data_IF_075349651749
#
_entry.id   IF_075349651749
#
_cell.length_a   1.000
_cell.length_b   1.000
_cell.length_c   1.000
_cell.angle_alpha   90.00
_cell.angle_beta   90.00
_cell.angle_gamma   90.00
#
_symmetry.space_group_name_H-M   'P 1'
#
loop_
_entity.id
_entity.type
_entity.pdbx_description
1 polymer ?
#
# COMPACT_ATOMS: atom_id res chain seq x y z
N UNK A 1 -28.49 18.46 -36.81
CA UNK A 1 -29.47 17.33 -37.73
C UNK A 1 -30.01 16.25 -37.73
N UNK A 2 -28.81 15.52 -37.80
CA UNK A 2 -28.71 14.24 -38.21
C UNK A 2 -28.89 12.69 -36.86
N UNK A 3 -29.01 13.61 -35.36
CA UNK A 3 -29.20 12.89 -34.29
C UNK A 3 -30.84 13.29 -33.92
N UNK A 4 -31.28 14.27 -34.22
CA UNK A 4 -32.37 14.56 -33.86
C UNK A 4 -33.56 13.88 -34.66
N UNK A 5 -33.13 13.46 -35.81
CA UNK A 5 -34.23 12.67 -36.50
C UNK A 5 -34.38 11.17 -36.54
N UNK A 6 -33.83 10.63 -35.82
CA UNK A 6 -33.89 9.16 -35.11
C UNK A 6 -35.00 8.92 -34.34
N UNK A 7 -35.44 7.99 -34.61
CA UNK A 7 -36.63 7.70 -33.40
C UNK A 7 -36.03 7.68 -32.00
N UNK A 8 -37.04 8.08 -31.07
CA UNK A 8 -36.74 8.33 -29.26
C UNK A 8 -35.73 7.26 -29.13
N UNK A 9 -36.31 6.12 -29.45
CA UNK A 9 -35.70 4.73 -28.55
C UNK A 9 -33.64 4.57 -29.32
N UNK A 10 -33.62 5.23 -30.47
CA UNK A 10 -32.06 5.15 -30.85
C UNK A 10 -31.91 6.52 -30.43
N UNK A 11 -32.02 7.48 -30.00
CA UNK A 11 -31.65 8.88 -29.23
C UNK A 11 -31.33 8.81 -27.77
N UNK A 12 -32.12 7.77 -27.02
CA UNK A 12 -32.05 7.50 -25.96
C UNK A 12 -30.97 6.54 -25.38
N UNK A 13 -30.37 5.70 -26.66
CA UNK A 13 -29.44 4.56 -26.38
C UNK A 13 -28.12 5.74 -26.73
N UNK A 14 -28.03 6.49 -27.62
CA UNK A 14 -27.32 7.15 -27.73
C UNK A 14 -26.95 8.36 -26.87
N UNK A 15 -27.76 8.68 -26.22
CA UNK A 15 -27.72 9.70 -24.82
C UNK A 15 -27.06 8.69 -23.52
N UNK A 16 -27.71 7.30 -23.33
CA UNK A 16 -26.99 7.13 -22.28
C UNK A 16 -25.25 6.98 -22.43
N UNK A 17 -25.07 6.11 -24.18
CA UNK A 17 -23.60 5.82 -24.19
C UNK A 17 -22.94 7.42 -24.12
N UNK A 18 -23.32 8.07 -24.59
CA UNK A 18 -22.19 9.49 -24.16
C UNK A 18 -21.71 9.81 -22.78
N UNK A 19 -22.99 9.52 -21.87
CA UNK A 19 -22.48 9.81 -20.32
C UNK A 19 -21.83 8.69 -20.25
N UNK A 20 -21.38 7.81 -20.52
CA UNK A 20 -20.47 6.27 -20.80
C UNK A 20 -19.06 7.03 -21.11
N UNK A 21 -18.81 7.32 -22.27
CA UNK A 21 -18.21 8.29 -23.00
C UNK A 21 -17.51 7.80 -24.99
N UNK A 22 -16.97 8.54 -24.98
CA UNK A 22 -16.90 8.21 -26.35
C UNK A 22 -16.44 6.91 -26.68
N UNK A 23 -15.99 6.10 -26.45
CA UNK A 23 -16.61 4.42 -26.26
C UNK A 23 -16.96 4.19 -25.08
N UNK A 24 -18.01 3.29 -25.13
CA UNK A 24 -18.50 2.61 -24.50
C UNK A 24 -18.94 1.33 -24.26
N UNK A 25 -20.20 0.76 -23.66
CA UNK A 25 -20.04 -0.91 -23.89
C UNK A 25 -21.59 -1.12 -23.87
N UNK A 26 -21.69 -2.35 -24.48
CA UNK A 26 -23.45 -2.28 -25.59
C UNK A 26 -24.04 -2.75 -24.15
N UNK A 27 -23.55 -3.57 -23.15
CA UNK A 27 -24.26 -4.18 -22.26
C UNK A 27 -24.62 -3.49 -21.11
N UNK A 28 -23.56 -2.39 -20.70
CA UNK A 28 -23.79 -1.30 -19.57
C UNK A 28 -25.15 -0.52 -20.05
N UNK A 29 -24.92 0.17 -21.49
CA UNK A 29 -25.97 0.79 -21.67
C UNK A 29 -27.62 -0.20 -21.93
N UNK A 30 -27.45 -0.87 -21.89
CA UNK A 30 -28.65 -2.52 -22.65
C UNK A 30 -29.26 -2.37 -20.99
N UNK A 31 -28.01 -2.28 -19.62
CA UNK A 31 -28.52 -2.59 -18.34
C UNK A 31 -28.90 -1.03 -17.74
N UNK A 32 -28.53 0.05 -18.15
CA UNK A 32 -28.96 1.11 -17.79
C UNK A 32 -30.56 1.69 -18.90
N UNK A 33 -30.89 0.75 -19.85
CA UNK A 33 -31.93 0.91 -20.43
C UNK A 33 -32.99 0.25 -19.89
N UNK A 34 -32.44 -1.13 -18.97
CA UNK A 34 -33.60 -1.98 -19.27
C UNK A 34 -33.85 -2.51 -20.51
N UNK A 35 -33.12 -3.04 -21.47
CA UNK A 35 -33.11 -3.73 -23.22
C UNK A 35 -32.14 -4.66 -22.75
N UNK A 36 -33.06 -6.10 -23.78
CA UNK A 36 -32.33 -7.06 -23.43
C UNK A 36 -30.66 -6.76 -24.32
N UNK A 37 -29.86 -8.04 -24.52
CA UNK A 37 -28.84 -7.47 -25.19
C UNK A 37 -28.63 -7.63 -26.72
N UNK A 38 -29.35 -8.84 -26.65
CA UNK A 38 -29.20 -8.98 -28.05
C UNK A 38 -30.33 -7.32 -29.25
N UNK A 39 -30.87 -6.64 -28.06
CA UNK A 39 -31.95 -5.99 -28.99
C UNK A 39 -31.41 -4.75 -29.00
N UNK A 40 -30.18 -4.27 -28.06
CA UNK A 40 -28.98 -3.59 -27.94
C UNK A 40 -28.07 -3.44 -29.06
N UNK A 41 -27.86 -5.04 -29.05
CA UNK A 41 -26.74 -5.23 -30.23
C UNK A 41 -27.13 -5.29 -31.53
N UNK A 42 -28.72 -5.11 -32.13
CA UNK A 42 -29.29 -5.14 -33.16
C UNK A 42 -29.29 -3.77 -33.13
N UNK A 43 -29.93 -2.61 -32.22
CA UNK A 43 -29.55 -1.63 -32.99
C UNK A 43 -28.61 -1.16 -33.45
N UNK A 44 -27.39 -0.94 -32.27
CA UNK A 44 -25.90 -0.56 -32.60
C UNK A 44 -25.58 -1.35 -33.92
N UNK A 45 -25.81 -2.25 -33.88
CA UNK A 45 -24.82 -2.60 -35.61
C UNK A 45 -25.68 -2.65 -36.83
N UNK A 46 -27.12 -2.40 -36.95
CA UNK A 46 -27.23 -2.12 -37.79
C UNK A 46 -28.21 -0.98 -37.78
N UNK A 47 -28.56 -0.12 -37.07
CA UNK A 47 -29.23 0.92 -37.07
C UNK A 47 -28.51 2.01 -37.08
N UNK A 48 -27.58 2.06 -36.19
CA UNK A 48 -26.94 3.46 -35.68
C UNK A 48 -25.50 3.04 -36.30
N UNK A 49 -24.73 1.76 -36.43
CA UNK A 49 -23.52 1.50 -37.03
C UNK A 49 -23.89 1.39 -38.37
N UNK A 50 -24.61 0.41 -39.57
CA UNK A 50 -25.07 0.29 -40.68
C UNK A 50 -25.50 1.84 -41.56
N UNK A 51 -26.83 2.20 -40.97
CA UNK A 51 -27.71 2.76 -41.57
C UNK A 51 -27.36 4.43 -41.19
N UNK A 52 -27.31 4.63 -40.05
CA UNK A 52 -27.25 6.20 -39.64
C UNK A 52 -25.82 6.72 -39.36
N UNK A 53 -24.58 5.56 -39.52
CA UNK A 53 -23.04 5.93 -39.24
C UNK A 53 -22.91 6.71 -38.11
N UNK A 54 -23.52 6.34 -36.67
CA UNK A 54 -23.17 7.07 -35.92
C UNK A 54 -22.22 6.49 -34.67
N UNK A 55 -22.07 5.10 -35.26
CA UNK A 55 -21.38 4.63 -34.31
C UNK A 55 -20.54 3.27 -34.58
N UNK A 56 -19.22 2.86 -34.11
CA UNK A 56 -18.56 2.04 -34.77
C UNK A 56 -18.09 0.83 -34.10
N UNK A 57 -17.90 -0.20 -33.97
CA UNK A 57 -17.85 -1.70 -33.21
C UNK A 57 -16.35 -1.58 -33.26
N UNK A 58 -15.53 -1.65 -31.97
CA UNK A 58 -14.04 -1.39 -31.78
C UNK A 58 -13.43 -2.84 -31.16
N UNK A 59 -13.82 -3.40 -30.36
CA UNK A 59 -13.63 -4.95 -30.02
C UNK A 59 -14.70 -5.72 -28.80
N UNK A 60 -14.20 -6.65 -28.74
CA UNK A 60 -14.95 -7.94 -27.92
C UNK A 60 -14.45 -8.25 -26.67
N UNK A 61 -14.45 -8.23 -25.53
CA UNK A 61 -13.63 -8.05 -23.95
C UNK A 61 -14.47 -9.40 -23.37
N UNK A 62 -13.62 -10.45 -23.17
CA UNK A 62 -14.06 -11.39 -22.56
C UNK A 62 -13.97 -10.70 -20.58
N UNK A 63 -14.67 -10.71 -19.85
CA UNK A 63 -14.68 -10.46 -18.58
C UNK A 63 -15.76 -11.17 -17.92
N UNK A 64 -14.46 -11.62 -16.83
CA UNK A 64 -15.62 -12.66 -16.07
C UNK A 64 -16.78 -14.08 -16.55
N UNK A 65 -15.84 -14.29 -17.81
CA UNK A 65 -16.54 -15.65 -18.60
C UNK A 65 -17.99 -14.67 -19.31
N UNK A 66 -17.98 -13.62 -19.28
CA UNK A 66 -19.33 -12.56 -20.11
C UNK A 66 -18.21 -12.04 -21.59
N UNK A 67 -18.85 -11.98 -22.50
CA UNK A 67 -18.41 -11.29 -23.64
C UNK A 67 -19.37 -9.78 -23.54
N UNK A 68 -17.94 -8.69 -23.46
CA UNK A 68 -18.23 -7.32 -23.52
C UNK A 68 -17.99 -6.77 -24.99
N UNK A 69 -19.17 -6.38 -25.79
CA UNK A 69 -19.36 -5.52 -26.74
C UNK A 69 -18.86 -3.71 -26.50
N UNK A 70 -17.36 -4.01 -26.90
CA UNK A 70 -17.17 -1.93 -27.00
C UNK A 70 -17.69 -1.58 -28.16
N UNK A 71 -18.07 -0.16 -28.33
CA UNK A 71 -18.27 0.48 -29.45
C UNK A 71 -17.87 2.09 -28.87
N UNK A 72 -17.86 2.83 -29.94
CA UNK A 72 -17.23 4.23 -29.89
C UNK A 72 -18.13 5.17 -31.09
N UNK A 73 -18.15 6.02 -30.76
CA UNK A 73 -18.80 7.22 -31.41
C UNK A 73 -17.85 7.16 -32.52
N UNK A 74 -18.50 6.98 -33.54
CA UNK A 74 -17.81 7.46 -35.28
C UNK A 74 -17.27 9.10 -35.49
N UNK A 75 -17.29 9.74 -34.20
CA UNK A 75 -16.92 11.41 -34.10
C UNK A 75 -17.29 11.80 -32.34
N UNK A 76 -16.29 12.50 -32.22
CA UNK A 76 -16.57 12.87 -30.76
C UNK A 76 -17.71 13.92 -30.47
N UNK A 77 -17.54 14.71 -32.10
CA UNK A 77 -19.06 15.62 -31.47
C UNK A 77 -20.23 15.25 -31.55
N UNK A 78 -20.67 14.22 -31.66
CA UNK A 78 -21.89 13.54 -31.97
C UNK A 78 -22.00 13.21 -30.22
N UNK A 79 -21.20 12.77 -29.48
CA UNK A 79 -21.16 12.36 -28.12
C UNK A 79 -21.17 13.73 -27.62
N UNK A 80 -20.33 14.51 -27.60
CA UNK A 80 -20.26 15.74 -27.08
C UNK A 80 -21.72 16.62 -26.94
N UNK A 81 -22.24 16.53 -28.43
CA UNK A 81 -23.69 17.51 -28.38
C UNK A 81 -24.46 17.06 -27.75
N UNK A 82 -24.87 15.07 -27.56
CA UNK A 82 -25.41 14.69 -26.96
C UNK A 82 -25.51 14.76 -25.48
N UNK A 83 -24.60 14.59 -24.65
CA UNK A 83 -23.95 14.84 -23.28
C UNK A 83 -24.05 16.21 -22.96
N UNK A 84 -23.99 17.28 -23.63
CA UNK A 84 -23.83 18.59 -23.40
C UNK A 84 -25.40 18.98 -23.43
N UNK A 85 -26.16 18.34 -24.10
CA UNK A 85 -27.29 18.49 -24.20
C UNK A 85 -28.64 18.03 -22.77
N UNK A 86 -27.88 17.67 -22.13
CA UNK A 86 -28.62 17.30 -20.50
C UNK A 86 -28.44 17.92 -19.43
N UNK A 87 -29.76 17.82 -19.36
CA UNK A 87 -29.36 18.68 -17.69
C UNK A 87 -28.62 18.01 -16.42
N UNK A 88 -27.95 19.21 -15.69
CA UNK A 88 -27.01 18.75 -14.78
C UNK A 88 -27.61 17.54 -13.77
N UNK A 89 -28.71 17.09 -13.24
CA UNK A 89 -29.90 16.61 -12.29
C UNK A 89 -29.51 15.03 -13.27
N UNK A 90 -30.05 15.07 -14.64
CA UNK A 90 -30.22 13.90 -15.51
C UNK A 90 -28.68 13.21 -15.74
N UNK A 91 -27.75 14.08 -15.99
CA UNK A 91 -26.20 13.54 -15.98
C UNK A 91 -25.52 12.62 -14.67
N UNK A 92 -25.95 13.33 -13.64
CA UNK A 92 -25.43 12.95 -12.21
C UNK A 92 -25.99 11.04 -12.33
N UNK A 93 -27.56 11.25 -12.66
CA UNK A 93 -28.34 10.16 -12.63
C UNK A 93 -27.46 8.86 -13.58
N UNK A 94 -27.58 9.45 -14.43
CA UNK A 94 -26.55 8.27 -15.90
C UNK A 94 -25.42 8.37 -15.31
N UNK A 95 -24.39 9.14 -14.45
CA UNK A 95 -23.47 8.70 -14.36
C UNK A 95 -23.35 7.43 -13.60
N UNK A 96 -24.34 7.66 -12.13
CA UNK A 96 -24.54 6.86 -11.35
C UNK A 96 -25.11 5.39 -11.86
N UNK A 97 -25.69 5.18 -12.76
CA UNK A 97 -26.53 4.06 -12.91
C UNK A 97 -25.50 3.78 -14.13
N UNK A 98 -24.63 4.29 -14.75
CA UNK A 98 -23.74 3.64 -15.87
C UNK A 98 -22.22 3.33 -14.71
N UNK A 99 -22.35 3.99 -13.79
CA UNK A 99 -21.05 3.38 -12.87
C UNK A 99 -21.52 2.25 -12.10
N UNK A 100 -22.49 2.03 -11.63
CA UNK A 100 -22.88 0.60 -11.03
C UNK A 100 -23.10 -0.82 -11.80
N UNK A 101 -23.19 -0.41 -13.38
CA UNK A 101 -23.29 -1.01 -14.58
C UNK A 101 -22.15 -1.41 -14.56
N UNK A 102 -21.29 -0.69 -14.66
CA UNK A 102 -19.83 -1.22 -15.17
C UNK A 102 -19.07 -2.12 -13.80
N UNK A 103 -19.58 -1.43 -12.91
CA UNK A 103 -18.80 -2.07 -11.64
C UNK A 103 -19.26 -3.96 -11.46
N UNK A 104 -20.61 -4.01 -11.76
CA UNK A 104 -21.36 -5.25 -11.70
C UNK A 104 -20.66 -6.29 -13.08
N UNK A 105 -20.85 -5.76 -13.85
CA UNK A 105 -20.29 -6.42 -14.92
C UNK A 105 -18.65 -6.59 -15.13
N UNK A 106 -18.08 -5.74 -14.67
CA UNK A 106 -16.62 -6.21 -14.44
C UNK A 106 -16.31 -6.88 -13.27
N UNK A 107 -17.30 -7.05 -12.33
CA UNK A 107 -16.76 -7.80 -10.90
C UNK A 107 -15.42 -7.72 -10.44
N UNK A 108 -15.07 -8.47 -9.48
CA UNK A 108 -13.49 -8.64 -9.37
C UNK A 108 -12.40 -8.65 -10.53
N UNK A 109 -12.92 -7.65 -11.71
CA UNK A 109 -12.25 -7.29 -12.82
C UNK A 109 -11.98 -5.58 -12.84
N UNK A 110 -13.26 -5.31 -11.43
CA UNK A 110 -13.35 -3.49 -11.65
C UNK A 110 -12.64 -2.58 -11.37
N UNK A 111 -11.81 -3.14 -10.54
CA UNK A 111 -10.16 -2.60 -10.64
C UNK A 111 -9.31 -1.94 -11.90
N UNK A 112 -9.63 -2.87 -13.03
CA UNK A 112 -9.05 -2.66 -13.93
C UNK A 112 -9.53 -1.16 -15.08
N UNK A 113 -10.56 -0.71 -14.33
CA UNK A 113 -11.03 0.57 -15.45
C UNK A 113 -11.48 1.03 -14.18
N UNK A 114 -11.16 0.88 -12.98
CA UNK A 114 -10.82 2.07 -11.60
C UNK A 114 -11.27 3.84 -12.46
N UNK A 115 -10.20 4.38 -13.58
CA UNK A 115 -10.00 5.51 -13.81
C UNK A 115 -11.40 6.16 -13.91
N UNK A 116 -12.12 4.94 -15.03
CA UNK A 116 -13.61 4.85 -15.57
C UNK A 116 -14.71 5.42 -14.69
N UNK A 117 -14.75 4.11 -13.26
CA UNK A 117 -15.72 4.28 -12.23
C UNK A 117 -15.31 5.57 -11.26
N UNK A 118 -13.89 5.75 -11.13
CA UNK A 118 -13.92 7.45 -10.49
C UNK A 118 -14.45 8.12 -10.92
N UNK A 119 -14.24 9.02 -12.17
CA UNK A 119 -14.98 10.02 -12.69
C UNK A 119 -16.38 9.46 -12.93
N UNK A 120 -16.73 8.70 -13.27
CA UNK A 120 -18.12 8.37 -13.51
C UNK A 120 -19.40 8.19 -11.39
N UNK A 121 -18.89 7.43 -10.58
CA UNK A 121 -19.63 8.29 -9.14
C UNK A 121 -18.99 9.64 -8.79
N UNK A 122 -17.50 10.35 -9.27
CA UNK A 122 -17.46 11.47 -8.85
C UNK A 122 -18.74 12.62 -9.37
N UNK A 123 -19.22 12.22 -10.57
CA UNK A 123 -20.11 12.83 -11.56
C UNK A 123 -21.59 12.64 -11.04
N UNK A 124 -21.30 11.39 -10.28
CA UNK A 124 -23.00 10.96 -9.92
C UNK A 124 -23.08 11.78 -8.45
N UNK A 125 -21.66 12.39 -7.69
CA UNK A 125 -21.99 12.56 -6.27
C UNK A 125 -21.62 11.90 -5.23
N UNK A 126 -21.42 10.50 -5.89
CA UNK A 126 -21.39 9.06 -4.80
C UNK A 126 -19.37 9.24 -4.21
N UNK A 127 -19.49 10.43 -3.52
CA UNK A 127 -17.94 11.07 -3.22
C UNK A 127 -16.55 9.76 -2.35
N UNK A 128 -17.86 8.72 -1.71
CA UNK A 128 -17.06 7.34 -1.17
C UNK A 128 -16.43 6.34 -2.13
N UNK A 129 -17.29 6.08 -3.21
CA UNK A 129 -16.69 5.08 -4.31
C UNK A 129 -15.69 6.14 -4.86
N UNK A 130 -16.34 7.19 -5.39
CA UNK A 130 -15.61 7.80 -5.98
C UNK A 130 -13.87 8.24 -5.74
N UNK A 131 -13.67 8.21 -4.16
CA UNK A 131 -12.51 8.15 -3.17
C UNK A 131 -11.73 6.96 -3.75
N UNK A 132 -12.36 5.84 -3.56
CA UNK A 132 -12.24 4.16 -3.56
C UNK A 132 -11.24 3.96 -5.20
N UNK A 133 -12.26 4.61 -5.80
CA UNK A 133 -11.81 4.37 -7.47
C UNK A 133 -10.50 5.21 -7.85
N UNK A 134 -10.30 6.58 -7.48
CA UNK A 134 -9.76 7.38 -7.37
C UNK A 134 -8.09 6.83 -6.39
N UNK A 135 -8.79 5.84 -5.55
CA UNK A 135 -7.32 5.53 -4.44
C UNK A 135 -6.76 4.29 -5.37
N UNK A 136 -7.58 3.69 -6.07
CA UNK A 136 -7.24 2.74 -6.59
C UNK A 136 -6.48 2.68 -7.97
N UNK A 137 -6.94 3.90 -8.84
CA UNK A 137 -6.27 4.60 -10.15
C UNK A 137 -4.80 4.68 -9.59
N UNK A 138 -4.76 5.68 -8.99
CA UNK A 138 -3.81 6.15 -8.19
C UNK A 138 -2.03 5.02 -7.59
N UNK A 139 -2.65 4.10 -7.30
CA UNK A 139 -2.15 2.89 -6.87
C UNK A 139 -1.41 2.14 -8.17
N UNK A 140 -2.15 1.62 -8.75
CA UNK A 140 -1.93 1.74 -10.58
C UNK A 140 -0.72 2.53 -11.45
N UNK A 141 -1.06 3.73 -11.33
CA UNK A 141 -0.78 4.69 -11.75
C UNK A 141 0.74 4.30 -11.39
N UNK A 142 0.90 4.36 -9.96
CA UNK A 142 1.83 4.87 -8.85
C UNK A 142 2.97 3.78 -9.43
N UNK A 143 2.51 2.15 -9.14
CA UNK A 143 3.12 0.77 -9.64
C UNK A 143 3.63 0.67 -11.05
N UNK A 144 3.12 1.51 -12.27
CA UNK A 144 3.51 2.23 -13.20
C UNK A 144 4.74 2.91 -13.63
N UNK A 145 4.53 3.27 -12.11
CA UNK A 145 5.62 4.94 -12.46
C UNK A 145 5.12 5.88 -13.18
N UNK A 146 3.98 6.21 -13.39
CA UNK A 146 2.89 7.32 -13.90
C UNK A 146 2.91 8.10 -12.90
N UNK A 147 3.94 9.19 -11.84
CA UNK A 147 3.83 9.81 -10.88
C UNK A 147 2.73 11.07 -11.51
N UNK A 148 2.46 11.65 -12.52
CA UNK A 148 1.59 12.83 -12.81
C UNK A 148 0.14 12.26 -12.33
N UNK A 149 -0.27 11.14 -12.87
CA UNK A 149 -1.46 10.38 -13.28
C UNK A 149 -1.51 9.74 -11.62
N UNK A 150 -0.65 9.51 -10.95
CA UNK A 150 -1.03 9.12 -9.82
C UNK A 150 -1.10 10.19 -8.77
N UNK A 151 -0.76 11.16 -8.82
CA UNK A 151 -0.60 12.50 -8.23
C UNK A 151 -2.40 13.18 -8.26
N UNK A 152 -2.41 13.42 -9.32
CA UNK A 152 -3.76 13.50 -10.22
C UNK A 152 -5.26 12.92 -9.07
N UNK A 153 -4.63 11.48 -9.38
CA UNK A 153 -5.58 10.34 -8.69
C UNK A 153 -5.31 10.35 -7.25
N UNK A 154 -4.71 10.20 -6.70
CA UNK A 154 -4.60 10.66 -5.29
C UNK A 154 -5.07 11.98 -5.01
N UNK A 155 -5.10 13.28 -5.85
CA UNK A 155 -5.74 14.60 -5.37
C UNK A 155 -6.88 14.59 -5.07
N UNK A 156 -7.61 13.50 -6.29
CA UNK A 156 -9.29 13.36 -6.45
C UNK A 156 -9.94 12.89 -5.23
N UNK A 157 -8.93 12.13 -4.69
CA UNK A 157 -9.28 10.66 -3.44
C UNK A 157 -9.54 12.04 -2.41
N UNK A 158 -8.68 12.50 -2.21
CA UNK A 158 -8.39 13.28 -1.10
C UNK A 158 -9.27 14.46 -0.99
N UNK A 159 -9.95 15.31 -2.20
CA UNK A 159 -10.59 15.76 -2.16
C UNK A 159 -11.99 15.02 -1.34
N UNK A 160 -12.61 14.36 -1.98
CA UNK A 160 -14.03 13.26 -1.61
C UNK A 160 -13.63 13.24 0.05
N UNK A 161 -12.24 12.49 0.00
CA UNK A 161 -12.09 12.26 1.43
C UNK A 161 -12.06 13.16 2.76
N UNK A 162 -11.54 14.25 2.14
CA UNK A 162 -11.54 15.53 3.55
C UNK A 162 -12.86 15.75 3.15
N UNK A 163 -13.95 16.18 2.43
CA UNK A 163 -15.03 16.80 2.39
C UNK A 163 -16.09 15.74 3.33
N UNK A 164 -15.83 14.19 2.82
CA UNK A 164 -16.75 13.37 3.73
C UNK A 164 -16.03 13.16 5.49
N UNK A 165 -14.92 14.14 5.73
CA UNK A 165 -14.75 13.95 7.00
C UNK A 165 -13.29 12.63 7.64
N UNK A 166 -13.20 11.32 6.27
CA UNK A 166 -12.54 10.54 6.22
C UNK A 166 -11.34 10.54 6.82
N UNK A 167 -10.75 11.14 7.65
CA UNK A 167 -9.29 11.55 8.14
C UNK A 167 -8.45 10.57 7.98
N UNK A 168 -8.60 8.90 8.54
CA UNK A 168 -8.20 8.29 8.37
C UNK A 168 -7.53 7.76 6.77
N UNK A 169 -8.05 7.86 5.82
CA UNK A 169 -8.33 7.15 4.93
C UNK A 169 -7.63 8.45 4.23
N UNK A 170 -8.18 9.88 4.29
CA UNK A 170 -6.83 10.63 3.67
C UNK A 170 -5.91 11.07 4.50
N UNK A 171 -5.29 10.42 5.68
CA UNK A 171 -4.01 10.11 5.85
C UNK A 171 -3.35 9.26 5.08
N UNK A 172 -4.04 8.26 4.94
CA UNK A 172 -3.20 7.08 4.20
C UNK A 172 -3.00 7.54 2.60
N UNK A 173 -3.82 8.20 2.22
CA UNK A 173 -3.85 8.61 0.58
C UNK A 173 -2.89 9.60 0.57
N UNK A 174 -2.40 10.63 2.05
CA UNK A 174 -1.60 11.76 1.71
C UNK A 174 0.19 10.87 1.88
N UNK A 175 0.30 9.79 2.60
CA UNK A 175 1.56 8.95 2.81
C UNK A 175 1.57 8.37 1.00
N UNK A 176 1.05 7.65 0.68
CA UNK A 176 0.72 7.19 -0.84
C UNK A 176 1.20 8.42 -1.53
N UNK A 177 0.46 10.06 -1.91
CA UNK A 177 0.99 10.82 -2.40
C UNK A 177 2.24 10.99 -2.37
N UNK A 178 2.81 11.56 -0.85
CA UNK A 178 4.09 12.19 -0.31
C UNK A 178 5.02 11.01 -1.03
N UNK A 179 4.85 9.83 -0.78
CA UNK A 179 5.90 8.44 -1.51
C UNK A 179 5.66 9.15 -3.13
N UNK A 180 4.72 9.08 -4.11
CA UNK A 180 4.68 9.55 -5.36
C UNK A 180 5.98 10.67 -6.10
N UNK A 181 5.36 11.58 -4.80
CA UNK A 181 6.64 13.10 -5.21
C UNK A 181 7.82 12.87 -4.58
N UNK A 182 8.26 11.70 -3.49
CA UNK A 182 9.34 11.27 -3.19
C UNK A 182 10.40 10.52 -3.99
N UNK A 183 9.80 9.65 -4.85
CA UNK A 183 10.18 8.79 -5.64
C UNK A 183 10.27 9.59 -7.27
N UNK A 184 9.22 10.48 -7.91
CA UNK A 184 9.60 11.65 -8.51
C UNK A 184 10.85 12.78 -8.19
N UNK A 185 11.56 12.77 -7.26
CA UNK A 185 12.31 13.75 -6.90
C UNK A 185 11.79 15.04 -6.08
N UNK A 186 10.60 15.19 -5.99
CA UNK A 186 9.65 16.47 -5.53
C UNK A 186 9.95 16.20 -4.07
N UNK A 187 10.78 16.62 -3.62
CA UNK A 187 10.78 16.34 -1.86
C UNK A 187 10.06 17.95 -1.13
N UNK A 188 9.79 19.03 -1.79
CA UNK A 188 8.92 19.83 -1.18
C UNK A 188 7.63 19.56 -1.17
N UNK A 189 6.91 19.31 -2.02
CA UNK A 189 5.44 18.24 -2.36
C UNK A 189 5.84 16.94 -1.64
N UNK A 190 6.54 16.28 -1.60
CA UNK A 190 6.51 15.36 -0.68
C UNK A 190 6.55 15.48 0.97
N UNK A 191 7.34 16.62 1.29
CA UNK A 191 7.58 17.01 3.03
C UNK A 191 5.76 17.51 2.93
N UNK A 192 4.94 18.33 2.16
CA UNK A 192 3.81 18.54 2.67
C UNK A 192 3.05 17.63 2.98
N UNK A 193 2.88 16.60 2.23
CA UNK A 193 1.73 15.62 1.98
C UNK A 193 2.02 14.83 3.17
N UNK A 194 3.41 14.62 3.62
CA UNK A 194 3.91 13.68 4.72
C UNK A 194 3.38 14.44 6.34
N UNK A 195 3.78 16.12 5.95
CA UNK A 195 3.06 16.85 7.32
C UNK A 195 1.60 17.27 7.34
N UNK A 196 1.16 17.49 6.50
CA UNK A 196 -0.37 16.91 6.51
C UNK A 196 -1.07 15.61 7.10
N UNK A 197 -0.39 14.27 6.15
CA UNK A 197 -0.92 13.59 6.61
C UNK A 197 -0.65 12.69 7.85
N UNK A 198 0.47 13.17 8.20
CA UNK A 198 0.44 12.78 10.19
C UNK A 198 -0.24 14.08 10.90
N UNK A 199 -0.44 15.25 10.69
CA UNK A 199 -1.49 16.01 11.49
C UNK A 199 -2.58 15.48 11.21
N UNK A 200 -3.31 14.39 10.08
CA UNK A 200 -4.69 14.13 9.96
C UNK A 200 -4.71 12.75 10.73
N UNK A 201 -3.85 11.87 10.83
CA UNK A 201 -3.68 10.60 11.47
C UNK A 201 -3.06 11.04 12.70
N UNK A 202 -3.57 12.49 13.75
CA UNK A 202 -3.08 12.77 15.06
C UNK A 202 -4.16 13.09 15.41
N UNK A 203 -5.36 13.43 14.39
CA UNK A 203 -6.34 13.69 14.33
C UNK A 203 -7.47 12.55 14.37
N UNK A 204 -6.90 11.79 13.47
CA UNK A 204 -7.37 10.78 13.61
C UNK A 204 -7.28 9.29 14.47
N UNK A 205 -6.26 9.92 15.54
CA UNK A 205 -5.56 9.31 16.46
C UNK A 205 -6.49 9.28 17.66
N UNK A 206 -8.38 9.38 17.39
CA UNK A 206 -8.55 9.18 18.48
C UNK A 206 -9.93 7.78 18.10
N UNK A 207 -9.35 7.19 16.51
CA UNK A 207 -10.17 6.08 16.69
C UNK A 207 -9.92 4.70 17.44
N UNK A 208 -10.44 4.43 18.69
CA UNK A 208 -10.22 3.32 19.18
C UNK A 208 -10.39 1.91 18.54
N UNK A 209 -9.29 0.98 18.91
CA UNK A 209 -8.87 -0.15 18.02
C UNK A 209 -10.37 -0.57 18.34
N UNK A 210 -10.81 -0.92 17.04
CA UNK A 210 -11.84 -1.90 17.56
C UNK A 210 -11.44 -2.98 18.47
N UNK A 211 -11.48 -3.44 19.82
CA UNK A 211 -10.59 -4.74 20.20
C UNK A 211 -11.23 -5.88 19.41
N UNK A 212 -10.40 -6.64 19.22
CA UNK A 212 -10.67 -7.87 18.27
C UNK A 212 -11.09 -8.47 19.58
N UNK A 213 -11.89 -9.80 19.75
CA UNK A 213 -11.70 -10.79 21.00
C UNK A 213 -10.42 -11.71 20.28
N UNK A 214 -9.88 -11.99 21.27
CA UNK A 214 -8.59 -12.68 20.93
C UNK A 214 -9.15 -14.47 20.86
N UNK A 215 -8.37 -14.92 19.66
CA UNK A 215 -8.59 -16.33 18.86
C UNK A 215 -8.60 -17.14 20.50
N UNK A 216 -9.60 -18.34 19.61
CA UNK A 216 -9.77 -18.80 20.88
C UNK A 216 -8.49 -20.02 20.95
N UNK A 217 -7.71 -20.01 19.83
CA UNK A 217 -6.92 -20.97 19.88
C UNK A 217 -5.55 -20.50 19.43
N UNK A 218 -4.10 -21.07 19.56
CA UNK A 218 -2.84 -20.72 18.87
C UNK A 218 -3.38 -21.18 17.47
N UNK A 219 -2.41 -19.58 16.19
CA UNK A 219 -2.38 -19.83 15.11
C UNK A 219 -1.43 -21.27 14.87
N UNK A 220 -1.61 -22.35 14.29
CA UNK A 220 -0.57 -23.11 13.62
C UNK A 220 -0.55 -23.12 12.23
N UNK A 221 0.79 -23.09 12.03
CA UNK A 221 1.65 -22.40 10.83
C UNK A 221 2.77 -23.41 10.29
N UNK A 222 2.40 -24.08 9.36
CA UNK A 222 4.24 -24.34 8.59
C UNK A 222 5.03 -23.65 8.22
N UNK A 223 5.89 -23.44 8.39
CA UNK A 223 7.20 -22.93 8.39
C UNK A 223 8.53 -23.95 7.68
N UNK A 224 9.85 -23.35 7.50
CA UNK A 224 10.93 -24.01 7.07
C UNK A 224 11.35 -23.14 8.68
N UNK A 225 13.13 -23.88 8.78
CA UNK A 225 13.84 -23.82 9.96
C UNK A 225 14.33 -22.23 9.35
N UNK A 226 14.07 -21.06 10.41
CA UNK A 226 15.10 -20.03 10.08
C UNK A 226 16.85 -19.98 10.56
N UNK A 227 17.85 -19.63 9.91
CA UNK A 227 19.42 -19.63 9.77
C UNK A 227 19.32 -18.78 11.09
N UNK A 228 18.86 -17.62 11.41
CA UNK A 228 19.22 -16.93 12.48
C UNK A 228 17.83 -16.29 12.72
N UNK A 229 17.80 -15.32 13.63
CA UNK A 229 16.85 -14.51 14.27
C UNK A 229 17.83 -13.09 14.95
N UNK A 230 18.48 -13.06 13.96
CA UNK A 230 19.45 -11.74 14.22
C UNK A 230 19.20 -10.80 12.96
N UNK A 231 18.79 -9.97 13.29
CA UNK A 231 18.19 -9.07 11.74
C UNK A 231 19.52 -8.78 10.71
N UNK A 232 20.61 -8.87 11.51
CA UNK A 232 21.71 -7.93 10.79
C UNK A 232 22.51 -9.44 9.98
N UNK A 233 22.62 -10.46 10.58
CA UNK A 233 23.30 -11.80 9.84
C UNK A 233 22.36 -12.47 9.02
N UNK A 234 20.96 -12.00 9.09
CA UNK A 234 19.79 -12.95 8.12
C UNK A 234 19.98 -12.53 6.70
N UNK A 235 19.99 -13.38 5.90
CA UNK A 235 19.91 -12.90 4.45
C UNK A 235 18.76 -13.86 3.19
N UNK A 236 18.03 -14.34 4.22
CA UNK A 236 17.31 -15.85 3.28
C UNK A 236 16.04 -15.53 4.09
N UNK A 237 14.54 -15.25 2.92
CA UNK A 237 13.46 -15.33 3.61
C UNK A 237 12.82 -15.40 4.47
N UNK A 238 13.38 -17.03 5.16
CA UNK A 238 12.78 -17.87 6.00
C UNK A 238 12.65 -17.08 7.55
N UNK A 239 14.03 -16.80 7.69
CA UNK A 239 14.65 -15.84 8.68
C UNK A 239 14.11 -14.40 8.59
N UNK A 240 13.56 -13.43 7.42
CA UNK A 240 13.11 -12.62 7.68
C UNK A 240 11.48 -12.63 7.50
N UNK A 241 10.89 -13.46 7.57
CA UNK A 241 9.45 -13.98 7.66
C UNK A 241 9.35 -13.82 9.54
N UNK A 242 10.14 -14.71 10.28
CA UNK A 242 9.84 -14.79 11.66
C UNK A 242 10.59 -13.32 12.27
N UNK A 243 11.39 -12.48 11.75
CA UNK A 243 12.35 -11.24 11.87
C UNK A 243 11.23 -10.29 12.16
N UNK A 244 10.51 -10.42 11.35
CA UNK A 244 9.31 -9.45 11.25
C UNK A 244 8.52 -9.53 12.11
N UNK A 245 7.80 -10.81 12.72
CA UNK A 245 7.08 -10.92 14.12
C UNK A 245 7.49 -10.45 14.98
N UNK A 246 8.86 -10.70 15.22
CA UNK A 246 9.74 -9.95 16.72
C UNK A 246 10.22 -8.97 16.76
N UNK A 247 10.64 -7.95 15.26
CA UNK A 247 10.94 -6.63 15.55
C UNK A 247 10.45 -5.74 14.05
N UNK A 248 10.17 -4.51 14.90
CA UNK A 248 9.31 -3.11 14.26
C UNK A 248 10.38 -2.51 13.69
N UNK A 249 10.75 -1.48 12.72
CA UNK A 249 11.25 -0.47 12.35
C UNK A 249 10.67 0.95 12.27
N UNK A 250 11.68 1.82 12.06
CA UNK A 250 11.20 2.89 12.05
C UNK A 250 9.62 3.46 10.97
N UNK A 251 9.46 3.07 9.87
CA UNK A 251 8.56 2.35 9.18
C UNK A 251 7.96 1.57 8.61
N UNK A 252 6.36 0.96 8.66
CA UNK A 252 6.36 -0.56 8.10
C UNK A 252 5.75 -0.25 6.55
N UNK A 253 5.35 -1.37 6.55
CA UNK A 253 4.69 -1.62 4.95
C UNK A 253 3.36 -2.20 5.40
N UNK A 254 2.28 -1.08 4.45
CA UNK A 254 0.74 -1.65 4.48
C UNK A 254 0.84 -2.48 3.76
N UNK A 255 -0.63 -3.19 3.90
CA UNK A 255 -0.93 -4.62 3.22
C UNK A 255 -1.10 -4.10 1.15
N UNK A 256 -1.02 -2.84 1.03
CA UNK A 256 -0.70 -2.55 -0.23
C UNK A 256 0.37 -1.76 -0.86
N UNK A 257 1.72 -2.45 0.35
CA UNK A 257 2.91 -2.24 0.11
C UNK A 257 3.38 -0.80 0.16
N UNK A 258 2.63 0.05 0.97
CA UNK A 258 2.88 1.76 0.48
C UNK A 258 4.08 1.90 2.47
N UNK A 259 4.85 3.09 2.46
CA UNK A 259 5.41 3.23 3.85
C UNK A 259 4.22 3.82 4.86
N UNK A 260 4.01 3.32 6.05
CA UNK A 260 3.44 4.20 7.13
C UNK A 260 4.47 4.54 8.39
N UNK A 261 4.17 5.14 9.08
CA UNK A 261 4.91 5.47 10.44
C UNK A 261 4.46 3.81 11.49
N UNK A 262 5.75 3.77 11.96
CA UNK A 262 5.74 2.72 12.88
C UNK A 262 6.31 3.22 14.27
N UNK A 263 7.87 3.03 14.27
CA UNK A 263 8.22 3.58 15.73
C UNK A 263 8.58 4.44 15.27
N UNK A 264 8.75 5.21 14.62
CA UNK A 264 9.02 6.91 14.17
C UNK A 264 7.61 7.09 14.08
N UNK A 265 7.19 8.10 14.55
CA UNK A 265 5.32 8.96 14.81
C UNK A 265 5.57 9.64 13.73
N UNK A 266 6.75 10.63 12.80
CA UNK A 266 6.72 11.22 12.17
C UNK A 266 7.89 11.10 11.47
N UNK A 267 7.97 12.14 10.40
CA UNK A 267 9.65 12.16 9.38
C UNK A 267 9.73 13.40 8.67
N UNK A 268 10.55 14.00 8.53
CA UNK A 268 10.75 15.05 7.53
C UNK A 268 11.91 14.95 7.24
N UNK A 269 11.72 15.48 5.78
CA UNK A 269 12.59 14.95 4.68
C UNK A 269 13.22 16.63 3.97
N UNK A 270 14.87 16.66 4.25
CA UNK A 270 15.30 17.75 4.62
C UNK A 270 16.38 17.69 3.39
N UNK A 271 16.95 19.45 2.87
CA UNK A 271 17.82 19.77 2.00
C UNK A 271 17.87 18.52 0.44
N UNK A 272 16.71 18.89 -0.03
CA UNK A 272 16.18 17.99 -1.09
C UNK A 272 16.29 16.82 -0.93
N UNK A 273 16.16 15.63 -0.10
CA UNK A 273 15.65 14.60 0.20
C UNK A 273 17.36 13.64 0.04
N UNK A 274 18.22 14.74 1.45
CA UNK A 274 19.82 14.35 1.18
C UNK A 274 19.52 14.05 2.63
N UNK A 275 18.32 14.54 3.74
CA UNK A 275 18.58 14.82 4.66
C UNK A 275 17.38 14.16 5.56
N UNK A 276 16.98 13.18 6.45
CA UNK A 276 15.94 12.87 7.23
C UNK A 276 16.06 12.91 8.50
N UNK A 277 15.00 13.31 9.44
CA UNK A 277 14.77 13.07 10.71
C UNK A 277 13.52 12.76 11.17
N UNK A 278 13.93 11.28 11.48
CA UNK A 278 12.83 10.59 11.81
C UNK A 278 12.37 11.24 13.89
N UNK A 279 10.97 11.49 13.94
CA UNK A 279 10.83 11.62 15.73
C UNK A 279 10.13 9.91 15.64
N UNK A 280 10.94 9.60 16.87
CA UNK A 280 10.19 8.07 17.26
C UNK A 280 9.26 8.36 18.63
N UNK A 281 8.19 7.77 18.45
CA UNK A 281 7.12 7.50 19.36
C UNK A 281 7.89 7.26 21.05
N UNK A 282 7.58 7.95 21.95
CA UNK A 282 7.93 7.78 23.14
C UNK A 282 7.02 6.87 24.22
N UNK A 283 6.46 5.93 23.27
CA UNK A 283 5.31 4.66 23.98
C UNK A 283 6.42 3.32 23.81
N UNK A 284 7.41 3.66 22.63
CA UNK A 284 7.96 2.13 22.52
C UNK A 284 8.73 1.53 23.23
N UNK A 285 8.29 0.12 23.77
CA UNK A 285 9.66 -0.34 24.39
C UNK A 285 9.87 -1.91 23.79
N UNK A 286 11.17 -2.11 24.39
CA UNK A 286 11.87 -3.62 24.47
C UNK A 286 11.03 -4.84 24.94
N UNK A 287 10.59 -6.10 24.81
CA UNK A 287 9.78 -6.65 25.37
C UNK A 287 10.04 -6.88 26.77
N UNK A 288 11.62 -6.64 27.22
CA UNK A 288 12.18 -6.44 28.35
C UNK A 288 11.05 -5.25 29.29
N UNK A 289 10.93 -4.08 28.80
CA UNK A 289 10.76 -2.90 29.14
C UNK A 289 11.18 -1.68 29.15
N UNK A 290 12.50 -2.13 28.52
CA UNK A 290 13.49 -1.02 27.98
C UNK A 290 12.74 -0.19 27.05
N UNK A 291 12.83 1.75 27.34
CA UNK A 291 12.60 1.90 26.27
C UNK A 291 13.55 1.63 24.99
N UNK A 292 12.83 1.83 23.56
CA UNK A 292 13.54 1.73 22.42
C UNK A 292 14.07 3.40 22.01
N UNK A 293 15.11 3.44 21.26
CA UNK A 293 16.34 4.92 21.29
C UNK A 293 16.52 4.44 19.97
N UNK A 294 16.68 6.49 19.69
CA UNK A 294 17.26 6.66 18.49
C UNK A 294 18.53 5.68 18.45
N UNK A 295 19.24 5.74 19.75
CA UNK A 295 20.81 4.79 19.47
C UNK A 295 20.67 3.78 19.28
N UNK A 296 19.26 2.69 19.16
CA UNK A 296 19.61 1.64 19.11
C UNK A 296 19.57 1.31 17.58
N UNK A 297 18.81 2.40 17.07
CA UNK A 297 18.81 2.33 15.23
C UNK A 297 20.42 2.79 14.61
N UNK A 298 21.03 3.65 15.69
CA UNK A 298 22.46 4.45 14.60
C UNK A 298 23.59 2.68 15.62
N UNK A 299 23.30 2.53 16.26
CA UNK A 299 24.09 0.90 16.83
C UNK A 299 24.33 -0.19 15.77
N UNK A 300 22.45 -0.38 15.34
CA UNK A 300 22.31 -1.52 14.62
C UNK A 300 22.73 -1.20 13.04
N UNK A 301 22.51 0.12 12.70
CA UNK A 301 23.10 0.54 11.04
C UNK A 301 24.21 0.15 11.35
N UNK A 302 25.28 0.66 12.47
CA UNK A 302 26.86 0.86 12.22
C UNK A 302 27.45 -0.62 12.42
N UNK A 303 26.36 -1.66 13.05
CA UNK A 303 26.89 -2.78 13.45
C UNK A 303 26.56 -4.06 12.04
N UNK A 304 25.39 -3.39 11.00
CA UNK A 304 25.65 -4.35 10.22
C UNK A 304 26.56 -3.44 8.90
N UNK A 305 26.75 -2.49 8.93
CA UNK A 305 28.09 -1.86 8.24
C UNK A 305 29.19 -2.60 8.60
N UNK A 306 29.84 -2.47 9.77
CA UNK A 306 31.33 -2.89 10.39
C UNK A 306 31.20 -4.72 9.38
N UNK A 307 32.65 -4.44 8.72
CA UNK A 307 32.92 -5.64 7.78
C UNK A 307 33.23 -6.70 8.54
N UNK A 308 33.32 -6.74 10.07
CA UNK A 308 33.67 -7.67 10.82
C UNK A 308 32.05 -8.59 10.87
N UNK A 309 30.96 -8.33 11.39
CA UNK A 309 29.59 -8.63 11.35
C UNK A 309 29.51 -9.66 10.24
N UNK A 310 30.29 -9.27 9.28
CA UNK A 310 29.87 -9.75 7.72
C UNK A 310 28.23 -10.11 6.97
N UNK A 311 27.75 -8.78 7.28
CA UNK A 311 26.51 -8.39 6.60
C UNK A 311 25.72 -8.60 5.53
N UNK A 312 25.15 -9.80 4.92
CA UNK A 312 25.06 -9.49 3.70
C UNK A 312 24.43 -8.44 2.61
N UNK A 313 23.27 -8.25 3.89
CA UNK A 313 22.48 -6.65 3.75
C UNK A 313 23.35 -5.84 3.76
N UNK A 314 24.37 -5.45 4.44
CA UNK A 314 25.39 -4.01 4.62
C UNK A 314 25.03 -3.23 3.01
N UNK A 315 25.28 -3.57 2.32
CA UNK A 315 25.02 -2.95 0.93
C UNK A 315 23.81 -2.14 0.52
N UNK A 316 22.62 -2.78 1.17
CA UNK A 316 21.29 -1.95 1.32
C UNK A 316 21.41 -0.37 2.00
N UNK A 317 22.57 -0.12 2.98
CA UNK A 317 22.67 1.11 3.80
C UNK A 317 23.59 1.94 3.05
N UNK A 318 24.17 1.68 2.16
CA UNK A 318 24.88 2.29 1.08
C UNK A 318 24.81 3.75 0.69
N UNK A 319 23.75 3.58 0.75
CA UNK A 319 22.48 5.34 0.07
C UNK A 319 23.30 6.46 1.45
N UNK A 320 23.46 5.58 2.64
CA UNK A 320 23.99 6.34 3.76
C UNK A 320 25.17 7.13 3.63
N UNK A 321 25.18 8.74 4.14
CA UNK A 321 26.72 8.71 4.20
C UNK A 321 27.90 8.00 4.84
N UNK A 322 29.08 8.25 4.33
CA UNK A 322 30.55 7.60 4.95
C UNK A 322 29.76 5.99 4.53
N UNK A 323 28.57 5.14 4.44
CA UNK A 323 28.44 3.91 5.04
C UNK A 323 29.17 2.75 4.24
N UNK A 324 28.82 3.32 2.43
CA UNK A 324 30.35 2.20 1.89
C UNK A 324 31.54 2.18 2.54
N UNK A 325 32.14 3.48 2.69
CA UNK A 325 33.49 3.95 2.92
C UNK A 325 33.71 3.01 3.98
N UNK A 326 33.01 2.82 5.25
CA UNK A 326 32.82 1.97 6.49
C UNK A 326 33.38 1.17 6.29
N UNK A 327 32.14 0.39 5.73
CA UNK A 327 31.68 -1.24 5.57
C UNK A 327 32.97 -1.48 4.43
N UNK A 328 33.52 -1.08 3.24
CA UNK A 328 35.18 -1.02 2.55
C UNK A 328 36.19 -1.32 4.01
N UNK A 329 36.35 -0.76 4.70
CA UNK A 329 37.15 -0.51 5.96
C UNK A 329 37.98 0.19 4.95
N UNK A 330 37.46 1.25 4.48
CA UNK A 330 38.57 2.82 4.09
C UNK A 330 38.13 3.89 5.11
N UNK A 331 37.06 3.72 6.05
CA UNK A 331 37.13 4.59 7.31
C UNK A 331 36.80 3.50 8.06
N UNK A 332 37.49 3.83 9.29
CA UNK A 332 37.61 2.70 10.50
C UNK A 332 36.58 3.47 11.37
N UNK A 333 36.45 4.74 11.60
CA UNK A 333 35.57 5.33 12.44
C UNK A 333 33.58 5.68 12.11
N UNK A 334 32.93 4.87 12.93
CA UNK A 334 31.86 4.55 13.07
C UNK A 334 30.97 5.45 12.88
N UNK A 335 31.23 7.04 13.38
CA UNK A 335 30.79 7.69 13.69
C UNK A 335 30.64 9.03 12.38
N UNK A 336 31.68 8.31 11.45
CA UNK A 336 31.57 8.56 9.80
C UNK A 336 30.68 8.33 9.09
N UNK A 337 29.76 7.17 9.70
CA UNK A 337 28.31 6.96 9.31
C UNK A 337 27.23 7.80 8.88
N UNK A 338 26.58 8.23 8.31
CA UNK A 338 25.56 9.55 8.30
C UNK A 338 24.27 8.97 9.44
N UNK A 339 24.19 7.95 10.16
CA UNK A 339 23.04 7.72 10.79
C UNK A 339 23.71 8.77 12.44
N UNK A 340 22.72 9.35 12.65
CA UNK A 340 23.32 9.78 13.97
C UNK A 340 22.32 10.70 15.30
N UNK A 341 21.98 9.32 16.36
CA UNK A 341 20.76 10.19 17.21
C UNK A 341 21.36 11.68 17.56
N UNK A 342 20.06 12.56 17.88
CA UNK A 342 20.36 14.14 18.08
C UNK A 342 19.87 13.90 19.52
N UNK A 343 19.23 12.58 20.08
CA UNK A 343 18.66 12.57 21.73
C UNK A 343 18.24 11.20 21.55
N UNK A 344 17.29 11.21 22.05
CA UNK A 344 16.72 9.61 22.61
C UNK A 344 16.04 9.60 21.95
N UNK A 345 14.82 10.28 21.57
CA UNK A 345 13.92 10.28 20.59
C UNK A 345 14.15 10.73 18.99
N UNK A 346 14.78 11.26 18.53
CA UNK A 346 15.51 11.93 17.45
C UNK A 346 16.77 11.66 16.79
N UNK A 347 16.32 10.68 15.59
CA UNK A 347 17.40 10.05 14.42
C UNK A 347 17.57 10.95 13.30
N UNK A 348 18.84 11.19 12.93
CA UNK A 348 19.04 12.27 11.65
C UNK A 348 19.70 11.33 11.07
N UNK A 349 19.24 10.78 9.79
CA UNK A 349 20.24 10.43 8.82
C UNK A 349 20.49 11.43 7.60
N UNK A 350 21.71 11.08 6.97
CA UNK A 350 22.64 11.77 5.95
C UNK A 350 22.90 10.85 5.21
N UNK A 351 22.31 11.20 3.81
CA UNK A 351 22.73 10.42 2.46
C UNK A 351 23.32 11.08 1.58
N UNK A 352 24.24 10.09 0.82
CA UNK A 352 25.29 11.25 -0.08
C UNK A 352 24.40 11.00 -1.37
N UNK A 353 23.46 11.59 -1.61
CA UNK A 353 22.50 12.26 -3.03
C UNK A 353 21.07 11.65 -2.15
N UNK A 354 20.31 12.55 -2.78
CA UNK A 354 18.92 12.52 -2.98
C UNK A 354 18.99 10.79 -3.53
N UNK A 355 18.25 10.23 -2.83
CA UNK A 355 17.40 8.59 -2.85
C UNK A 355 16.15 8.73 -2.91
N UNK A 356 15.11 8.14 -3.97
CA UNK A 356 14.04 8.40 -4.42
C UNK A 356 13.49 7.17 -3.28
N UNK A 357 13.90 5.85 -3.01
CA UNK A 357 13.24 4.76 -2.65
C UNK A 357 14.05 4.65 -1.02
N UNK A 358 14.86 5.66 -0.70
CA UNK A 358 14.89 5.37 0.89
C UNK A 358 13.80 5.10 1.87
N UNK A 359 13.32 5.65 1.93
CA UNK A 359 11.89 5.25 2.72
C UNK A 359 11.18 4.26 2.78
N UNK A 360 11.26 3.39 1.53
CA UNK A 360 11.08 2.00 0.94
C UNK A 360 11.46 0.96 1.28
N UNK A 361 13.22 1.40 1.71
CA UNK A 361 14.13 0.97 1.93
C UNK A 361 13.98 0.05 3.58
N UNK A 362 13.62 1.58 4.36
CA UNK A 362 13.87 1.13 5.84
C UNK A 362 12.38 0.32 6.63
N UNK A 363 11.58 -0.11 5.54
CA UNK A 363 10.66 -1.53 5.47
C UNK A 363 11.38 -2.80 5.31
N UNK A 364 12.84 -2.55 4.77
CA UNK A 364 13.42 -3.75 5.50
C UNK A 364 13.75 -4.31 6.80
N UNK A 365 13.93 -5.99 7.35
CA UNK A 365 14.14 -5.80 8.31
C UNK A 365 15.70 -5.75 8.64
N UNK A 366 16.51 -5.28 8.08
CA UNK A 366 17.80 -5.05 7.75
C UNK A 366 18.11 -3.92 8.39
N UNK A 367 17.26 -2.90 8.26
CA UNK A 367 17.15 -1.57 8.99
C UNK A 367 16.51 -1.42 10.42
N UNK A 368 16.29 -2.72 10.85
CA UNK A 368 15.40 -2.65 12.53
C UNK A 368 16.65 -2.59 13.72
N UNK A 369 16.01 -1.88 14.58
CA UNK A 369 16.72 -1.70 15.79
C UNK A 369 17.33 -2.83 16.42
N UNK A 370 18.36 -2.45 17.19
CA UNK A 370 18.81 -3.69 18.25
C UNK A 370 18.89 -3.48 19.40
N UNK A 371 18.61 -4.33 20.24
CA UNK A 371 18.69 -4.05 21.89
C UNK A 371 20.19 -3.87 22.08
N UNK A 372 20.84 -2.56 21.93
CA UNK A 372 22.31 -2.81 21.94
C UNK A 372 22.65 -3.07 23.72
N UNK A 373 21.89 -3.23 24.57
CA UNK A 373 21.82 -3.51 26.14
C UNK A 373 22.21 -5.00 26.12
N UNK A 374 21.29 -5.98 25.26
CA UNK A 374 21.50 -7.57 25.59
C UNK A 374 22.48 -7.78 24.46
N UNK A 375 22.50 -7.30 23.15
CA UNK A 375 23.69 -7.56 22.47
C UNK A 375 25.29 -7.21 23.13
N UNK A 376 25.13 -6.43 24.07
CA UNK A 376 26.69 -5.97 24.75
C UNK A 376 26.83 -7.21 25.51
N UNK A 377 25.65 -7.91 26.44
CA UNK A 377 26.22 -8.90 27.14
C UNK A 377 26.01 -10.11 27.12
N UNK A 378 25.06 -10.74 25.54
CA UNK A 378 25.06 -12.25 25.48
C UNK A 378 25.91 -12.82 24.15
N UNK A 379 26.39 -11.52 23.46
CA UNK A 379 27.11 -11.17 22.06
C UNK A 379 26.43 -11.74 21.08
N UNK A 380 27.00 -13.12 20.61
CA UNK A 380 26.62 -14.00 19.14
C UNK A 380 25.09 -14.98 19.83
N UNK A 381 25.42 -15.14 20.92
CA UNK A 381 23.67 -15.57 21.84
C UNK A 381 22.88 -15.04 21.86
N UNK A 382 23.07 -13.75 21.89
CA UNK A 382 21.47 -12.87 22.50
C UNK A 382 20.28 -12.97 21.73
N UNK A 383 20.53 -13.98 20.56
CA UNK A 383 19.04 -14.66 19.73
C UNK A 383 19.07 -15.60 20.38
N UNK A 384 19.12 -16.35 21.43
CA UNK A 384 18.35 -17.53 21.78
C UNK A 384 17.33 -17.13 23.01
N UNK A 385 16.75 -18.43 22.69
CA UNK A 385 15.72 -18.45 23.68
C UNK A 385 15.82 -17.76 24.93
N UNK A 386 15.13 -17.45 26.02
CA UNK A 386 15.51 -16.96 26.90
C UNK A 386 16.39 -15.54 26.92
N UNK A 387 16.95 -15.25 26.29
CA UNK A 387 17.90 -14.00 25.81
C UNK A 387 17.54 -13.28 25.28
N UNK A 388 16.66 -13.06 23.73
CA UNK A 388 16.44 -12.46 22.74
C UNK A 388 15.62 -11.83 23.19
N UNK A 389 15.83 -10.34 22.80
CA UNK A 389 14.82 -8.78 23.46
C UNK A 389 13.85 -8.44 22.23
N UNK A 390 13.18 -7.73 22.28
CA UNK A 390 12.58 -8.05 20.36
C UNK A 390 11.16 -6.78 20.60
N UNK A 391 11.22 -5.89 20.11
CA UNK A 391 10.09 -4.97 20.12
C UNK A 391 8.79 -4.70 18.68
N UNK A 392 8.77 -5.92 18.24
CA UNK A 392 7.55 -6.44 17.11
C UNK A 392 6.30 -6.71 18.10
N UNK A 393 5.39 -7.68 17.23
CA UNK A 393 4.05 -7.99 17.99
C UNK A 393 3.99 -9.15 18.97
N UNK A 394 5.25 -9.77 18.89
CA UNK A 394 5.92 -11.19 19.23
C UNK A 394 7.08 -10.90 19.81
N UNK A 395 7.08 -12.30 20.82
CA UNK A 395 8.72 -12.68 21.25
C UNK A 395 8.39 -13.92 21.08
N UNK A 396 10.31 -14.61 21.01
CA UNK A 396 10.13 -15.90 21.13
C UNK A 396 9.46 -16.42 22.36
N UNK A 397 9.22 -17.69 22.63
CA UNK A 397 8.67 -18.32 24.01
C UNK A 397 9.59 -19.98 23.82
N UNK A 398 10.05 -20.20 22.72
CA UNK A 398 9.80 -21.64 22.47
C UNK A 398 10.85 -22.01 21.12
N UNK A 399 12.32 -22.85 21.02
CA UNK A 399 12.66 -23.24 19.62
C UNK A 399 13.40 -24.10 19.47
N UNK A 400 12.59 -25.64 19.66
CA UNK A 400 12.95 -26.98 19.26
C UNK A 400 13.87 -27.05 18.14
N UNK A 401 14.91 -26.91 18.02
CA UNK A 401 15.99 -27.07 16.65
C UNK A 401 15.67 -28.04 15.31
N UNK A 402 15.17 -27.26 14.23
CA UNK A 402 14.92 -29.13 13.60
C UNK A 402 13.06 -29.58 13.77
N UNK A 403 12.97 -28.63 14.44
CA UNK A 403 11.14 -29.29 14.80
C UNK A 403 10.04 -28.05 15.10
N UNK A 404 10.53 -27.47 15.59
CA UNK A 404 9.23 -26.15 15.87
C UNK A 404 9.34 -25.12 16.52
N UNK A 405 8.72 -23.96 16.20
CA UNK A 405 8.97 -22.62 17.22
C UNK A 405 7.75 -22.21 17.81
N UNK A 406 7.91 -21.38 18.90
CA UNK A 406 6.62 -20.75 19.38
C UNK A 406 6.94 -19.10 19.42
N UNK A 407 5.85 -18.55 19.20
CA UNK A 407 5.50 -17.07 19.01
C UNK A 407 4.28 -16.58 20.31
N UNK A 408 4.87 -16.00 21.20
CA UNK A 408 3.55 -15.34 21.87
C UNK A 408 3.42 -14.09 22.01
N UNK A 409 2.69 -13.66 22.07
CA UNK A 409 2.40 -11.85 21.99
C UNK A 409 3.12 -10.91 22.75
N UNK A 410 3.70 -9.94 22.71
CA UNK A 410 4.34 -9.46 23.20
C UNK A 410 3.14 -8.10 23.80
N UNK A 411 2.88 -8.23 24.82
CA UNK A 411 2.10 -7.02 25.80
C UNK A 411 2.28 -5.38 25.98
N UNK A 412 3.90 -5.80 24.94
CA UNK A 412 4.19 -4.10 24.78
C UNK A 412 4.47 -3.35 24.21
N UNK A 413 4.19 -4.56 22.93
CA UNK A 413 4.31 -3.70 21.07
C UNK A 413 3.21 -2.51 21.93
N UNK A 414 4.26 -1.56 20.65
CA UNK A 414 3.04 0.00 20.18
C UNK A 414 2.49 -0.34 19.06
N UNK A 415 2.14 -1.02 18.75
CA UNK A 415 1.04 -1.42 17.45
C UNK A 415 -0.15 -0.89 17.59
N UNK A 416 -0.32 -0.39 16.58
CA UNK A 416 -2.11 0.39 16.71
C UNK A 416 -3.11 -0.60 16.91
N UNK A 417 -3.03 -1.74 15.84
CA UNK A 417 -3.90 -3.41 15.33
C UNK A 417 -2.73 -4.22 16.77
N UNK A 418 -3.55 -4.54 17.53
CA UNK A 418 -3.24 -5.05 18.25
C UNK A 418 -3.62 -7.11 17.29
N UNK A 419 -4.14 -7.08 16.96
CA UNK A 419 -4.32 -8.12 16.36
C UNK A 419 -5.65 -9.62 17.57
N UNK A 420 -5.66 -10.55 17.17
CA UNK A 420 -6.27 -11.32 18.14
C UNK A 420 -5.60 -12.65 18.40
N UNK A 421 -4.70 -12.89 17.54
CA UNK A 421 -3.65 -13.96 17.69
C UNK A 421 -2.72 -13.69 18.85
N UNK A 422 -3.26 -15.06 19.99
CA UNK A 422 -1.85 -14.80 21.33
C UNK A 422 -0.69 -15.57 21.23
N UNK A 423 -1.09 -16.73 20.34
CA UNK A 423 0.55 -17.60 20.24
C UNK A 423 -0.02 -18.27 18.82
N UNK A 424 0.96 -17.99 18.48
CA UNK A 424 1.85 -18.95 17.24
C UNK A 424 2.63 -20.26 17.16
N UNK A 425 2.28 -21.14 16.76
CA UNK A 425 3.12 -22.38 17.05
C UNK A 425 3.73 -23.08 15.64
N UNK A 426 4.65 -23.08 15.40
CA UNK A 426 5.51 -23.06 13.70
C UNK A 426 5.87 -24.60 13.90
N UNK A 427 5.56 -25.41 12.88
CA UNK A 427 6.25 -26.51 12.96
C UNK A 427 7.03 -26.88 11.52
N UNK A 428 8.43 -27.11 11.95
CA UNK A 428 9.49 -27.13 10.95
C UNK A 428 8.69 -28.43 9.85
N UNK A 429 8.53 -28.46 8.74
CA UNK A 429 8.39 -29.90 7.96
C UNK A 429 8.80 -29.36 6.45
N UNK A 430 9.90 -30.26 5.88
CA UNK A 430 10.32 -30.44 4.79
C UNK A 430 9.46 -30.70 3.78
N UNK A 431 8.34 -31.81 3.94
CA UNK A 431 7.53 -32.27 3.25
C UNK A 431 6.43 -31.61 3.17
N UNK A 432 6.21 -31.36 1.63
CA UNK A 432 4.51 -30.66 1.64
C UNK A 432 3.70 -31.73 2.00
N UNK A 433 3.39 -32.89 1.54
CA UNK A 433 2.85 -33.88 2.23
C UNK A 433 2.16 -33.97 3.43
N UNK A 434 3.08 -33.98 4.64
CA UNK A 434 2.91 -33.66 5.77
C UNK A 434 2.36 -32.24 6.68
N UNK A 435 2.97 -30.91 5.83
CA UNK A 435 2.47 -30.19 5.98
C UNK A 435 0.62 -30.24 5.54
N UNK A 436 0.25 -30.89 4.28
CA UNK A 436 -1.45 -31.00 4.18
C UNK A 436 -2.08 -31.71 5.17
N UNK A 437 -0.94 -33.12 5.25
CA UNK A 437 -1.63 -33.91 7.09
C UNK A 437 -2.06 -33.06 8.14
N UNK A 438 -1.40 -31.79 8.18
CA UNK A 438 -1.48 -31.33 9.12
C UNK A 438 -2.76 -30.19 9.22
N UNK A 439 -2.52 -29.44 8.05
CA UNK A 439 -3.78 -28.77 7.64
C UNK A 439 -5.23 -29.74 7.53
N UNK A 440 -5.13 -30.81 7.37
CA UNK A 440 -6.59 -31.35 7.38
C UNK A 440 -6.97 -32.23 8.37
N UNK A 441 -5.76 -32.15 9.42
CA UNK A 441 -6.44 -32.64 10.65
C UNK A 441 -6.80 -31.44 11.86
N UNK A 442 -6.48 -29.81 11.22
CA UNK A 442 -6.73 -28.93 11.99
C UNK A 442 -7.98 -28.09 11.66
#
# INVERSE_FOLDING_TARGET
ERVGRLREELQDILTVASVEGEAFTAQVVAQVQDIAEREMLQALSQELRTRHRLVREREEMLVEGRFLSHYQFAHALFQRYLYSGLGAGERRLLHGEIATALEELYGDEAEGIAPQLARHYAEAGEGEKAADYSSCAGDQARLAYAHEEAIDHYRRALAFLKEGGEHGRAARTLMKLGLTYHTAFDFQQARQAYEEGFALWQRAGEMEPTALQSAPHALRSWQLEPVTLDPIRASELLSAAIIRQLFSGLVDASPELDVVPDVARTWEVLEGGRKYVFHLRDDVRWSDGTPVTAEDFAYAWRRALDPVTGSRNAHLLYDVKGARAFHRGQVSDPNRVGVRPLDAVTLAVELEQPTGHFLQLLTHYATYPLPQHVVAVHEGAWTEVGKIVTNGPFKLEAWNRGESMVLVRNLKYHGRFEGNVQREELSFLTDWSAALAMYEVD
#
